data_IF_980699103398
#
_entry.id   IF_980699103398
#
_cell.length_a   1.000
_cell.length_b   1.000
_cell.length_c   1.000
_cell.angle_alpha   90.00
_cell.angle_beta   90.00
_cell.angle_gamma   90.00
#
_symmetry.space_group_name_H-M   'P 1'
#
loop_
_entity.id
_entity.type
_entity.pdbx_description
1 polymer ?
#
# COMPACT_ATOMS: atom_id res chain seq x y z
N UNK A 1 19.23 9.27 16.00
CA UNK A 1 19.44 7.68 14.85
C UNK A 1 18.97 8.46 13.46
N UNK A 2 19.68 8.70 12.42
CA UNK A 2 18.98 8.80 11.26
C UNK A 2 18.41 7.99 10.66
N UNK A 3 19.32 6.96 10.90
CA UNK A 3 19.31 5.68 9.96
C UNK A 3 19.06 4.45 11.09
N UNK A 4 17.92 3.28 11.11
CA UNK A 4 18.46 2.06 11.73
C UNK A 4 18.11 1.10 10.61
N UNK A 5 19.05 0.04 10.85
CA UNK A 5 19.04 -1.21 10.30
C UNK A 5 19.22 -2.51 10.86
N UNK A 6 18.18 -3.28 11.05
CA UNK A 6 17.74 -4.17 11.78
C UNK A 6 17.85 -5.77 11.23
N UNK A 7 18.16 -6.41 11.74
CA UNK A 7 18.07 -8.21 11.26
C UNK A 7 17.71 -8.40 12.44
N UNK A 8 16.34 -8.57 12.63
CA UNK A 8 15.41 -8.61 14.35
C UNK A 8 15.68 -10.71 13.91
N UNK A 9 15.57 -11.14 14.78
CA UNK A 9 15.45 -12.88 15.14
C UNK A 9 14.18 -13.20 14.61
N UNK A 10 14.00 -14.32 14.26
CA UNK A 10 12.97 -15.08 12.96
C UNK A 10 12.36 -15.90 13.86
N UNK A 11 12.95 -16.64 15.42
CA UNK A 11 12.05 -17.78 15.50
C UNK A 11 12.00 -17.34 16.74
N UNK A 12 10.73 -17.36 17.59
CA UNK A 12 9.95 -18.01 19.02
C UNK A 12 10.45 -19.20 19.78
N UNK A 13 11.18 -20.22 18.89
CA UNK A 13 11.25 -21.91 19.28
C UNK A 13 9.49 -21.90 19.59
N UNK A 14 9.01 -22.58 21.04
CA UNK A 14 7.83 -22.87 20.77
C UNK A 14 6.43 -22.24 21.23
N UNK A 15 7.05 -20.74 21.20
CA UNK A 15 5.90 -19.55 21.23
C UNK A 15 5.35 -19.09 20.32
N UNK A 16 3.94 -18.92 20.59
CA UNK A 16 2.74 -18.44 19.45
C UNK A 16 3.11 -16.98 19.28
N UNK A 17 3.62 -15.97 19.58
CA UNK A 17 3.93 -14.30 19.89
C UNK A 17 4.11 -13.94 21.02
N UNK A 18 4.87 -12.67 21.31
CA UNK A 18 5.26 -11.84 22.43
C UNK A 18 4.05 -11.18 22.83
N UNK A 19 3.67 -10.49 23.68
CA UNK A 19 3.50 -8.82 24.19
C UNK A 19 4.11 -8.23 24.34
N UNK A 20 3.61 -6.82 23.67
CA UNK A 20 4.87 -5.71 23.44
C UNK A 20 4.07 -4.38 23.90
N UNK A 21 4.29 -3.65 24.94
CA UNK A 21 4.19 -2.78 25.77
C UNK A 21 4.62 -1.56 24.66
N UNK A 22 3.58 -1.21 24.65
CA UNK A 22 3.28 0.67 23.69
C UNK A 22 2.41 1.59 24.34
N UNK A 23 2.71 2.98 24.88
CA UNK A 23 2.38 3.94 25.33
C UNK A 23 0.87 3.12 26.46
N UNK A 24 1.03 2.36 27.24
CA UNK A 24 0.12 1.95 28.04
C UNK A 24 -0.74 1.15 27.46
N UNK A 25 -0.47 0.08 26.30
CA UNK A 25 -1.05 -0.78 26.03
C UNK A 25 -0.49 -1.75 25.22
N UNK A 26 -0.72 -2.61 25.41
CA UNK A 26 -0.39 -4.29 24.91
C UNK A 26 -0.89 -4.86 23.93
N UNK A 27 -0.28 -5.01 22.52
CA UNK A 27 0.10 -5.79 21.61
C UNK A 27 0.48 -6.82 21.56
N UNK A 28 -0.56 -8.00 20.55
CA UNK A 28 0.33 -9.34 20.56
C UNK A 28 0.94 -9.43 19.14
N UNK A 29 2.48 -10.07 19.00
CA UNK A 29 2.95 -10.05 17.86
C UNK A 29 3.76 -10.97 17.38
N UNK A 30 4.64 -11.20 16.46
CA UNK A 30 5.80 -12.00 16.67
C UNK A 30 6.98 -11.57 17.21
N UNK A 31 7.90 -11.88 17.06
CA UNK A 31 9.27 -11.55 17.99
C UNK A 31 9.88 -10.37 17.13
N UNK A 32 10.01 -10.39 15.36
CA UNK A 32 10.74 -9.48 14.48
C UNK A 32 9.89 -7.97 14.54
N UNK A 33 8.46 -8.29 14.81
CA UNK A 33 7.56 -7.24 14.97
C UNK A 33 7.52 -6.35 16.34
N UNK A 34 7.79 -6.93 17.50
CA UNK A 34 8.34 -6.58 19.13
C UNK A 34 9.57 -6.06 18.51
N UNK A 35 10.98 -6.04 18.27
CA UNK A 35 12.05 -5.36 17.92
C UNK A 35 12.26 -4.61 17.01
N UNK A 36 11.32 -4.77 15.78
CA UNK A 36 11.32 -3.04 15.33
C UNK A 36 10.19 -2.26 16.24
N UNK A 37 9.01 -2.54 16.62
CA UNK A 37 8.25 -1.58 17.21
C UNK A 37 9.27 -0.95 18.59
N UNK A 38 9.89 -1.83 19.51
CA UNK A 38 10.64 -1.49 20.53
C UNK A 38 11.70 -0.73 19.83
N UNK A 39 12.74 -0.88 18.67
CA UNK A 39 12.96 0.00 18.17
C UNK A 39 13.07 1.53 17.69
N UNK A 40 11.76 1.31 16.91
CA UNK A 40 10.70 2.87 16.97
C UNK A 40 10.65 3.49 18.19
N UNK A 41 9.94 2.63 19.05
CA UNK A 41 10.07 3.55 20.39
C UNK A 41 11.22 4.04 21.50
N UNK A 42 12.53 3.50 21.30
CA UNK A 42 13.33 3.79 22.01
C UNK A 42 14.27 4.85 21.19
N UNK A 43 14.56 4.40 19.52
CA UNK A 43 15.48 5.50 19.01
C UNK A 43 14.72 5.67 17.92
N UNK A 44 13.23 6.53 18.21
CA UNK A 44 12.62 6.97 16.59
C UNK A 44 13.61 7.56 15.49
N UNK A 45 14.28 6.73 14.52
CA UNK A 45 14.90 6.73 13.91
C UNK A 45 14.44 7.70 12.47
N UNK A 46 14.97 8.11 11.69
CA UNK A 46 14.20 8.71 10.45
C UNK A 46 14.15 7.98 9.24
N UNK A 47 14.86 6.83 9.32
CA UNK A 47 14.49 5.85 8.34
C UNK A 47 15.02 4.34 8.79
N UNK A 48 14.46 3.34 8.49
CA UNK A 48 14.53 1.79 8.57
C UNK A 48 15.01 1.12 7.54
N UNK A 49 15.96 -0.08 7.61
CA UNK A 49 15.85 -0.94 6.91
C UNK A 49 16.02 -2.25 7.80
N UNK A 50 15.00 -3.40 7.06
CA UNK A 50 15.05 -4.17 7.91
C UNK A 50 14.93 -5.34 7.29
N UNK A 51 15.34 -6.56 7.85
CA UNK A 51 15.09 -8.03 7.29
C UNK A 51 14.42 -8.52 8.12
N UNK A 52 13.00 -8.81 7.41
CA UNK A 52 12.05 -9.54 8.57
C UNK A 52 11.45 -10.30 7.89
N UNK A 53 11.19 -11.46 8.54
CA UNK A 53 10.23 -12.80 8.23
C UNK A 53 9.03 -12.15 7.40
N UNK A 54 8.83 -12.77 5.90
CA UNK A 54 7.45 -12.57 5.23
C UNK A 54 6.41 -12.71 6.16
N UNK A 55 6.15 -13.33 7.13
CA UNK A 55 5.09 -13.62 8.19
C UNK A 55 4.27 -11.99 8.69
N UNK A 56 5.88 -11.07 8.98
CA UNK A 56 5.58 -10.08 9.43
C UNK A 56 5.10 -8.78 9.10
N UNK A 57 4.79 -9.02 7.69
CA UNK A 57 4.43 -8.41 6.93
C UNK A 57 2.59 -8.41 6.25
N UNK A 58 2.28 -10.09 6.74
CA UNK A 58 1.17 -10.49 6.02
C UNK A 58 0.01 -11.27 7.13
N UNK A 59 0.78 -12.29 8.24
CA UNK A 59 0.47 -12.91 9.36
C UNK A 59 -0.98 -12.29 9.99
N UNK A 60 -1.79 -12.79 10.42
CA UNK A 60 -2.71 -11.87 11.30
C UNK A 60 -2.42 -11.92 12.73
N UNK A 61 -1.37 -12.27 13.09
CA UNK A 61 -0.44 -12.25 14.59
C UNK A 61 -0.12 -10.86 14.59
N UNK A 62 0.76 -10.66 13.45
CA UNK A 62 1.14 -9.36 13.04
C UNK A 62 0.54 -7.83 12.82
N UNK A 63 -1.26 -8.35 12.96
CA UNK A 63 -1.85 -7.34 12.03
C UNK A 63 -1.78 -5.79 13.02
N UNK A 64 -1.65 -5.70 14.34
CA UNK A 64 -1.47 -4.44 15.11
C UNK A 64 -0.53 -4.46 15.02
N UNK A 65 0.62 -4.70 15.14
CA UNK A 65 2.14 -4.07 15.10
C UNK A 65 2.25 -3.54 13.87
N UNK A 66 1.95 -4.10 12.72
CA UNK A 66 1.84 -3.45 11.47
C UNK A 66 1.34 -1.84 11.05
N UNK A 67 -0.21 -2.12 12.14
CA UNK A 67 -0.56 -0.94 12.53
C UNK A 67 0.52 0.53 12.37
N UNK A 68 0.89 0.46 13.86
CA UNK A 68 1.43 1.11 14.53
C UNK A 68 2.84 1.36 13.64
N UNK A 69 3.53 0.55 12.78
CA UNK A 69 4.37 0.71 11.09
C UNK A 69 3.74 1.59 10.54
N UNK A 70 2.55 1.66 10.37
CA UNK A 70 1.92 2.32 9.10
C UNK A 70 1.56 3.71 9.21
N UNK A 71 1.55 3.83 10.87
CA UNK A 71 0.98 5.20 11.23
C UNK A 71 2.05 6.26 11.54
N UNK A 72 3.26 5.49 11.92
CA UNK A 72 4.19 6.39 12.09
C UNK A 72 5.03 6.56 10.80
N UNK A 73 5.50 5.35 9.83
CA UNK A 73 5.82 5.28 8.71
C UNK A 73 5.62 5.51 7.37
N UNK A 74 6.42 5.56 6.25
CA UNK A 74 5.65 4.79 4.81
C UNK A 74 6.60 3.28 4.81
N UNK A 75 5.63 2.62 4.89
CA UNK A 75 6.77 1.13 4.98
C UNK A 75 6.41 0.83 3.30
N UNK A 76 7.42 0.05 3.11
CA UNK A 76 7.94 -0.24 1.30
C UNK A 76 8.47 -1.59 1.30
N UNK A 77 8.40 -3.13 0.73
CA UNK A 77 8.60 -3.95 0.64
C UNK A 77 9.83 -3.91 -0.65
N UNK A 78 10.97 -3.39 -0.30
CA UNK A 78 12.10 -3.35 -1.58
C UNK A 78 12.58 -4.83 -1.66
N UNK A 79 12.71 -5.76 -0.95
CA UNK A 79 13.12 -6.75 -1.88
C UNK A 79 12.56 -8.18 -0.74
N UNK A 80 12.91 -9.25 -1.45
CA UNK A 80 12.36 -11.08 -0.52
C UNK A 80 13.29 -11.48 -1.07
N UNK A 81 13.61 -12.61 0.05
CA UNK A 81 15.09 -13.36 0.27
C UNK A 81 14.10 -14.63 0.60
N UNK A 82 14.40 -15.62 -0.55
CA UNK A 82 13.88 -17.38 -0.04
C UNK A 82 14.44 -17.68 0.80
N UNK A 83 13.17 -19.03 1.73
CA UNK A 83 14.25 -19.33 3.20
C UNK A 83 15.27 -20.36 3.07
N UNK A 84 15.67 -20.34 2.00
CA UNK A 84 17.42 -20.58 1.57
C UNK A 84 18.34 -19.66 1.72
N UNK A 85 18.09 -18.80 1.75
CA UNK A 85 19.24 -17.23 1.80
C UNK A 85 19.72 -17.19 3.12
N UNK A 86 18.88 -17.35 4.14
CA UNK A 86 19.99 -17.32 5.60
C UNK A 86 20.11 -18.49 6.26
N UNK A 87 21.28 -19.33 6.61
CA UNK A 87 21.89 -20.51 7.29
C UNK A 87 21.21 -20.21 8.51
N UNK A 88 20.31 -21.18 8.60
CA UNK A 88 19.40 -21.99 9.76
C UNK A 88 17.92 -21.41 10.10
N UNK A 89 17.26 -20.38 8.86
CA UNK A 89 15.89 -20.08 9.17
C UNK A 89 15.29 -20.36 7.71
N UNK A 90 14.29 -21.44 7.87
CA UNK A 90 13.18 -21.99 6.95
C UNK A 90 12.28 -20.87 7.11
N UNK A 91 12.49 -19.44 6.87
CA UNK A 91 11.46 -18.57 6.78
C UNK A 91 11.35 -17.61 5.56
N UNK A 92 10.67 -17.60 4.69
CA UNK A 92 10.41 -16.47 3.60
C UNK A 92 11.40 -15.37 3.89
N UNK A 93 11.85 -14.38 3.67
CA UNK A 93 12.16 -13.14 4.61
C UNK A 93 12.01 -11.90 3.52
N UNK A 94 11.67 -10.80 4.15
CA UNK A 94 11.72 -9.23 3.14
C UNK A 94 12.61 -8.40 4.04
N UNK A 95 13.68 -7.74 2.62
CA UNK A 95 13.87 -5.75 3.42
C UNK A 95 12.66 -5.41 3.26
N UNK A 96 12.52 -4.73 4.21
CA UNK A 96 11.81 -3.77 4.29
C UNK A 96 12.35 -2.24 4.67
N UNK A 97 12.63 -1.49 3.62
CA UNK A 97 12.46 0.05 3.97
C UNK A 97 10.94 0.55 4.91
N UNK A 98 11.37 1.76 5.55
CA UNK A 98 10.25 2.61 6.12
C UNK A 98 11.00 3.81 6.23
N UNK A 99 10.50 4.97 6.09
CA UNK A 99 10.86 6.35 5.96
C UNK A 99 9.83 7.26 7.61
N UNK A 100 10.57 7.67 8.33
CA UNK A 100 9.40 8.41 9.02
C UNK A 100 8.66 9.81 8.16
N UNK A 101 7.22 9.57 8.94
CA UNK A 101 6.43 10.25 8.10
C UNK A 101 6.90 11.74 8.51
N UNK A 102 7.34 12.38 7.89
CA UNK A 102 7.31 14.22 8.12
C UNK A 102 5.65 14.58 7.91
N UNK A 103 5.66 15.25 9.36
CA UNK A 103 4.22 15.82 9.41
C UNK A 103 4.13 16.99 8.23
N UNK A 104 3.43 16.46 7.08
CA UNK A 104 3.70 17.64 6.18
C UNK A 104 1.82 17.68 6.05
N UNK A 105 1.53 19.43 6.08
CA UNK A 105 0.30 19.42 6.32
C UNK A 105 -0.53 19.36 4.82
N UNK A 106 -1.35 18.46 4.40
CA UNK A 106 -1.86 18.63 3.67
C UNK A 106 -2.08 19.67 2.61
N UNK A 107 -1.25 19.94 1.63
CA UNK A 107 -1.42 21.19 0.81
C UNK A 107 -2.81 20.74 -0.37
N UNK A 108 -3.59 21.12 -0.63
CA UNK A 108 -4.47 21.26 -1.71
C UNK A 108 -3.66 21.00 -2.78
N UNK A 109 -3.63 20.33 -4.15
CA UNK A 109 -3.46 20.78 -5.66
C UNK A 109 -3.87 22.59 -5.88
N UNK A 110 -2.33 22.81 -5.94
CA UNK A 110 -2.78 24.33 -6.65
C UNK A 110 -2.88 24.40 -8.17
N UNK A 111 -3.87 24.68 -9.17
CA UNK A 111 -3.95 24.54 -10.37
C UNK A 111 -2.34 25.16 -11.08
N UNK A 112 -1.97 24.63 -11.61
CA UNK A 112 -0.72 24.60 -12.64
C UNK A 112 -1.35 24.69 -14.23
N UNK A 113 -1.80 25.47 -14.90
CA UNK A 113 -1.77 25.11 -16.20
C UNK A 113 -0.97 25.12 -17.34
N UNK A 114 0.27 24.36 -17.71
CA UNK A 114 0.57 24.59 -19.57
C UNK A 114 1.21 23.55 -19.93
N UNK A 115 1.13 22.73 -21.00
CA UNK A 115 1.90 22.29 -21.90
C UNK A 115 2.22 20.50 -21.61
N UNK A 116 1.13 19.96 -22.27
CA UNK A 116 1.27 18.63 -23.32
C UNK A 116 1.76 17.34 -22.60
N UNK A 117 0.69 16.34 -22.66
CA UNK A 117 0.91 14.98 -21.98
C UNK A 117 0.01 14.72 -20.91
N UNK A 118 -0.72 14.25 -20.88
CA UNK A 118 -1.48 14.88 -19.41
C UNK A 118 -1.17 13.49 -18.70
N UNK A 119 -0.59 13.90 -17.48
CA UNK A 119 0.39 13.13 -16.28
C UNK A 119 -0.59 12.46 -15.58
N UNK A 120 -1.38 11.35 -15.41
CA UNK A 120 -2.05 10.63 -14.21
C UNK A 120 -1.26 11.04 -13.01
N UNK A 121 -1.74 10.86 -11.68
CA UNK A 121 -1.27 11.08 -10.21
C UNK A 121 -1.41 9.32 -9.57
N UNK A 122 -0.39 8.82 -9.22
CA UNK A 122 -0.54 7.96 -8.59
C UNK A 122 -0.83 8.25 -7.22
N UNK A 123 -2.17 7.76 -6.22
CA UNK A 123 -2.17 7.58 -4.88
C UNK A 123 -2.01 6.29 -4.48
N UNK A 124 -1.49 6.83 -3.51
CA UNK A 124 -1.76 4.74 -2.52
C UNK A 124 -2.36 5.28 -1.25
N UNK A 125 -3.02 4.32 -1.24
CA UNK A 125 -4.33 4.33 -0.12
C UNK A 125 -3.44 4.61 1.22
N UNK A 126 -3.75 5.14 2.36
CA UNK A 126 -3.58 5.86 3.67
C UNK A 126 -3.64 4.46 4.50
N UNK A 127 -5.01 3.87 4.66
CA UNK A 127 -5.86 3.44 5.74
C UNK A 127 -5.65 1.75 5.83
N UNK A 128 -5.17 1.59 6.90
CA UNK A 128 -5.03 -0.06 6.74
C UNK A 128 -6.76 -0.07 7.37
N UNK A 129 -7.42 -1.51 6.41
CA UNK A 129 -8.65 -2.02 6.94
C UNK A 129 -8.73 -2.23 8.46
N UNK A 130 -7.78 -2.79 9.06
CA UNK A 130 -8.24 -2.83 11.00
C UNK A 130 -8.37 -1.53 11.57
N UNK A 131 -7.58 -0.56 11.24
CA UNK A 131 -7.53 1.23 11.90
C UNK A 131 -8.86 1.87 10.93
N UNK A 132 -9.78 1.32 9.93
CA UNK A 132 -10.33 1.84 9.70
C UNK A 132 -12.10 1.82 10.40
N UNK A 133 -12.21 2.61 11.48
CA UNK A 133 -13.22 3.04 12.20
C UNK A 133 -14.64 3.10 11.41
N UNK A 134 -15.47 2.47 11.68
CA UNK A 134 -16.87 3.08 11.15
C UNK A 134 -17.27 4.24 11.65
N UNK A 135 -18.19 5.38 10.48
CA UNK A 135 -18.76 6.53 10.86
C UNK A 135 -19.67 6.62 9.55
N UNK A 136 -20.84 7.36 10.43
CA UNK A 136 -22.14 7.36 9.37
C UNK A 136 -21.78 8.62 8.68
N UNK A 137 -21.57 9.62 8.79
CA UNK A 137 -20.71 10.37 8.24
C UNK A 137 -19.65 10.52 8.08
N UNK A 138 -18.57 9.61 7.85
CA UNK A 138 -17.30 9.48 7.32
C UNK A 138 -17.67 9.13 5.39
N UNK A 139 -16.52 9.08 5.19
CA UNK A 139 -15.89 8.42 3.64
C UNK A 139 -16.29 7.17 3.24
N UNK A 140 -16.72 7.09 2.09
CA UNK A 140 -16.60 5.75 1.54
C UNK A 140 -15.52 5.33 1.49
N UNK A 141 -15.45 3.90 1.80
CA UNK A 141 -14.18 3.02 2.24
C UNK A 141 -13.76 2.24 1.60
N UNK A 142 -12.62 1.72 0.47
CA UNK A 142 -12.37 1.00 -0.56
C UNK A 142 -11.22 0.40 0.17
N UNK A 143 -11.47 -0.89 -0.51
CA UNK A 143 -10.54 -2.09 -0.22
C UNK A 143 -10.07 -2.78 -1.14
N UNK A 144 -9.13 -3.64 -1.43
CA UNK A 144 -8.89 -4.22 -3.18
C UNK A 144 -9.73 -5.17 -3.08
N UNK A 145 -10.49 -5.78 -2.37
CA UNK A 145 -11.38 -6.73 -2.99
C UNK A 145 -12.62 -5.87 -3.64
N UNK A 146 -13.25 -4.64 -2.97
CA UNK A 146 -14.12 -4.03 -3.25
C UNK A 146 -14.07 -3.41 -4.85
N UNK A 147 -13.47 -3.44 -5.35
CA UNK A 147 -13.07 -3.27 -6.92
C UNK A 147 -13.44 -3.55 -8.07
N UNK A 148 -13.84 -5.17 -7.92
CA UNK A 148 -14.51 -6.05 -8.49
C UNK A 148 -16.20 -5.96 -8.76
N UNK A 149 -16.60 -5.46 -7.76
CA UNK A 149 -17.77 -5.46 -7.01
C UNK A 149 -18.23 -4.09 -8.04
N UNK A 150 -17.43 -2.89 -7.55
CA UNK A 150 -17.78 -1.04 -8.12
C UNK A 150 -17.22 -1.63 -9.48
N UNK A 151 -16.98 -2.26 -10.09
CA UNK A 151 -16.61 -3.18 -11.43
C UNK A 151 -17.73 -3.40 -12.37
N UNK A 152 -18.56 -3.80 -11.53
CA UNK A 152 -19.85 -4.85 -11.81
C UNK A 152 -21.05 -3.78 -11.48
N UNK A 153 -20.97 -2.58 -10.86
CA UNK A 153 -21.91 -1.22 -11.20
C UNK A 153 -22.41 -1.60 -9.44
N UNK A 154 -21.97 -2.34 -8.82
CA UNK A 154 -22.01 -1.45 -7.18
C UNK A 154 -22.24 -0.11 -6.85
N UNK A 155 -22.74 0.42 -6.03
CA UNK A 155 -22.65 1.83 -6.18
C UNK A 155 -22.11 1.95 -4.73
N UNK A 156 -21.33 3.37 -5.29
CA UNK A 156 -20.35 4.02 -3.85
C UNK A 156 -21.19 3.75 -2.60
N UNK A 157 -22.50 4.22 -2.91
CA UNK A 157 -23.32 4.07 -1.47
C UNK A 157 -23.24 2.85 -0.75
N UNK A 158 -22.87 1.84 -1.65
CA UNK A 158 -23.24 0.53 -0.74
C UNK A 158 -21.97 0.27 0.36
N UNK A 159 -20.60 1.21 -0.31
CA UNK A 159 -19.16 1.12 0.40
C UNK A 159 -19.58 1.04 1.90
N UNK A 160 -18.81 0.15 2.48
CA UNK A 160 -18.93 0.99 4.34
C UNK A 160 -18.25 2.39 4.60
N UNK A 161 -18.76 3.30 5.41
CA UNK A 161 -18.36 4.56 5.77
C UNK A 161 -17.32 4.70 6.88
N UNK A 162 -16.53 5.49 6.72
CA UNK A 162 -15.18 5.35 7.84
C UNK A 162 -14.60 6.64 8.19
N UNK A 163 -14.05 6.88 9.29
CA UNK A 163 -13.56 8.06 9.42
C UNK A 163 -12.30 8.23 8.82
N UNK A 164 -12.42 9.37 8.21
CA UNK A 164 -10.96 9.65 6.90
C UNK A 164 -9.87 9.72 7.56
N UNK A 165 -8.71 9.35 7.09
CA UNK A 165 -7.52 9.49 7.10
C UNK A 165 -6.82 10.27 6.48
N UNK A 166 -5.61 10.96 7.21
CA UNK A 166 -5.10 11.90 6.02
C UNK A 166 -4.68 11.76 4.44
N UNK A 167 -4.16 10.16 4.19
CA UNK A 167 -3.70 10.13 3.12
C UNK A 167 -4.53 9.39 2.37
N UNK A 168 -4.08 9.51 1.21
CA UNK A 168 -5.21 8.24 0.53
C UNK A 168 -6.79 8.15 0.33
N UNK A 169 -7.09 9.62 0.03
CA UNK A 169 -8.32 10.43 0.11
C UNK A 169 -8.25 10.37 -1.80
N UNK A 170 -9.37 10.00 -2.67
CA UNK A 170 -9.41 10.56 -3.90
C UNK A 170 -10.71 10.24 -4.46
N UNK A 171 -10.87 11.74 -5.35
CA UNK A 171 -12.37 11.83 -6.22
C UNK A 171 -12.31 11.60 -7.84
N UNK A 172 -12.67 12.36 -8.26
CA UNK A 172 -12.65 12.49 -9.64
C UNK A 172 -12.52 11.00 -10.75
N UNK A 173 -11.88 11.49 -11.59
CA UNK A 173 -11.72 10.05 -12.74
C UNK A 173 -10.59 9.29 -12.32
N UNK A 174 -10.64 7.67 -12.02
CA UNK A 174 -9.39 7.12 -11.59
C UNK A 174 -9.85 5.72 -11.66
N UNK A 175 -8.23 5.48 -11.94
CA UNK A 175 -8.13 3.84 -12.19
C UNK A 175 -7.59 2.87 -10.66
N UNK A 176 -8.14 2.32 -10.54
CA UNK A 176 -8.36 1.45 -9.19
C UNK A 176 -7.63 0.19 -9.08
N UNK A 177 -6.21 0.12 -9.00
CA UNK A 177 -5.20 -1.21 -8.96
C UNK A 177 -5.04 -1.55 -7.33
N UNK A 178 -5.08 -2.97 -7.15
CA UNK A 178 -4.63 -3.77 -6.09
C UNK A 178 -3.16 -3.50 -6.00
N UNK A 179 -3.11 -2.98 -4.68
CA UNK A 179 -1.66 -3.35 -4.53
C UNK A 179 -0.55 -4.17 -3.85
N UNK A 180 -1.65 -5.03 -3.20
CA UNK A 180 -1.67 -6.62 -3.29
C UNK A 180 -2.52 -7.60 -3.51
N UNK A 181 -2.44 -9.09 -4.40
CA UNK A 181 -2.82 -9.62 -5.04
C UNK A 181 -2.91 -8.98 -6.62
N UNK A 182 -2.71 -9.59 -7.56
CA UNK A 182 -2.40 -9.70 -9.00
C UNK A 182 -4.12 -8.98 -9.54
N UNK A 183 -3.86 -8.25 -9.70
CA UNK A 183 -5.46 -7.52 -10.53
C UNK A 183 -5.63 -8.99 -11.45
N UNK A 184 -7.27 -8.58 -12.21
CA UNK A 184 -7.91 -9.67 -12.73
C UNK A 184 -7.64 -8.18 -13.89
N UNK A 185 -7.56 -8.87 -15.08
CA UNK A 185 -7.81 -7.75 -16.38
C UNK A 185 -8.85 -7.35 -16.77
N UNK A 186 -9.83 -7.77 -16.16
CA UNK A 186 -11.42 -7.40 -16.57
C UNK A 186 -11.41 -6.62 -15.81
N UNK A 187 -11.02 -6.04 -14.38
CA UNK A 187 -11.47 -5.34 -13.12
C UNK A 187 -10.66 -3.76 -13.36
N UNK A 188 -10.02 -3.97 -14.08
CA UNK A 188 -8.83 -2.58 -14.63
C UNK A 188 -9.75 -1.50 -15.67
N UNK A 189 -10.89 -1.10 -15.25
CA UNK A 189 -11.23 0.27 -15.88
C UNK A 189 -11.21 1.64 -14.93
N UNK A 190 -11.69 2.43 -16.05
CA UNK A 190 -11.78 3.78 -15.52
C UNK A 190 -13.45 3.66 -14.78
N UNK A 191 -12.81 5.22 -13.38
CA UNK A 191 -14.67 4.89 -12.48
C UNK A 191 -14.49 6.29 -12.80
N UNK A 192 -15.62 7.19 -12.25
CA UNK A 192 -15.47 8.46 -12.34
C UNK A 192 -16.20 8.07 -10.32
N UNK A 193 -15.56 8.74 -9.28
CA UNK A 193 -16.14 9.11 -8.18
C UNK A 193 -16.33 10.67 -7.96
N UNK A 194 -17.67 10.86 -7.58
CA UNK A 194 -18.56 12.30 -7.61
C UNK A 194 -17.86 12.65 -6.45
N UNK A 195 -17.55 11.99 -5.29
CA UNK A 195 -16.90 12.55 -3.86
C UNK A 195 -15.47 11.75 -3.25
N UNK A 196 -15.21 12.44 -2.34
CA UNK A 196 -13.70 11.93 -1.94
C UNK A 196 -14.19 10.43 -1.04
N UNK A 197 -13.30 9.60 -1.82
CA UNK A 197 -13.28 7.96 -1.24
C UNK A 197 -11.97 8.05 -0.62
N UNK A 198 -12.18 7.05 0.81
CA UNK A 198 -10.80 6.84 1.01
C UNK A 198 -10.27 4.99 0.77
N UNK A 199 -9.51 5.24 0.61
CA UNK A 199 -8.41 4.39 0.13
C UNK A 199 -7.85 3.47 1.20
N UNK A 200 -7.89 2.29 1.15
CA UNK A 200 -7.17 1.13 1.56
C UNK A 200 -5.81 1.34 1.28
N UNK A 201 -4.82 0.72 2.45
CA UNK A 201 -3.25 0.64 2.38
C UNK A 201 -3.04 -0.15 1.52
N UNK A 202 -3.90 -1.17 0.44
CA UNK A 202 -3.92 -2.45 -0.60
C UNK A 202 -4.30 -2.04 -1.85
N UNK A 203 -4.88 -0.34 -1.71
CA UNK A 203 -5.31 0.04 -3.38
C UNK A 203 -4.07 1.26 -3.82
N UNK A 204 -4.31 0.73 -5.03
CA UNK A 204 -3.53 2.23 -6.07
C UNK A 204 -4.48 3.25 -6.66
N UNK A 205 -4.69 3.84 -6.87
CA UNK A 205 -5.31 4.56 -7.52
C UNK A 205 -4.75 5.34 -8.90
N UNK A 206 -5.02 5.57 -10.13
CA UNK A 206 -4.43 6.45 -11.18
C UNK A 206 -5.24 7.76 -11.03
N UNK A 207 -5.03 8.73 -10.78
CA UNK A 207 -5.65 9.59 -11.21
C UNK A 207 -5.71 10.81 -11.84
N UNK A 208 -7.19 10.79 -13.20
CA UNK A 208 -6.95 11.97 -14.29
C UNK A 208 -7.35 12.90 -14.45
N UNK A 209 -7.33 13.35 -14.90
CA UNK A 209 -8.03 15.26 -15.08
C UNK A 209 -9.40 14.56 -16.35
N UNK A 210 -9.23 14.03 -16.82
CA UNK A 210 -10.65 13.52 -17.91
C UNK A 210 -11.00 12.36 -17.46
N UNK A 211 -12.25 11.76 -18.23
CA UNK A 211 -13.13 10.84 -18.35
C UNK A 211 -12.43 10.30 -19.61
N UNK A 212 -12.33 10.48 -20.51
CA UNK A 212 -11.78 10.40 -21.70
C UNK A 212 -9.89 9.75 -21.60
N UNK A 213 -9.33 10.61 -20.88
CA UNK A 213 -7.48 9.56 -20.45
C UNK A 213 -7.88 8.80 -19.64
N UNK A 214 -8.91 8.48 -18.27
CA UNK A 214 -8.94 7.94 -17.88
C UNK A 214 -9.41 6.71 -18.34
N UNK A 215 -9.97 6.74 -19.58
CA UNK A 215 -10.56 5.13 -20.27
C UNK A 215 -9.69 4.95 -21.18
N UNK A 216 -9.00 6.07 -21.94
CA UNK A 216 -8.13 5.80 -22.80
C UNK A 216 -6.90 4.50 -22.33
N UNK A 217 -5.86 5.27 -20.90
CA UNK A 217 -4.98 4.40 -20.30
C UNK A 217 -5.79 3.36 -19.74
N UNK A 218 -6.94 3.07 -19.29
CA UNK A 218 -7.26 1.81 -18.71
C UNK A 218 -7.54 0.39 -19.85
N UNK A 219 -7.80 1.13 -20.95
CA UNK A 219 -7.53 0.27 -22.31
C UNK A 219 -6.36 -0.18 -22.83
N UNK A 220 -5.36 1.40 -22.67
CA UNK A 220 -4.16 0.34 -22.95
C UNK A 220 -3.09 -0.08 -21.78
N UNK A 221 -3.83 -0.16 -20.24
CA UNK A 221 -3.32 -0.90 -19.19
C UNK A 221 -3.68 -2.79 -19.24
N UNK A 222 -5.07 -2.42 -20.14
CA UNK A 222 -5.65 -4.14 -20.35
C UNK A 222 -4.77 -4.70 -21.13
N UNK A 223 -4.45 -3.66 -22.49
CA UNK A 223 -3.62 -4.04 -23.58
C UNK A 223 -2.38 -5.16 -23.12
N UNK A 224 -1.36 -3.79 -22.13
CA UNK A 224 -0.59 -4.62 -21.69
C UNK A 224 -0.49 -4.88 -20.52
N UNK A 225 -1.71 -5.89 -20.38
CA UNK A 225 -1.78 -6.62 -18.93
C UNK A 225 -0.76 -7.75 -18.49
N UNK A 226 0.37 -8.41 -19.44
CA UNK A 226 0.70 -9.51 -19.00
C UNK A 226 2.12 -8.40 -18.65
N UNK A 227 2.61 -7.43 -18.86
CA UNK A 227 3.04 -6.35 -18.12
C UNK A 227 3.26 -5.85 -17.17
N UNK A 228 2.25 -5.77 -16.87
CA UNK A 228 1.41 -5.26 -15.83
C UNK A 228 1.67 -6.12 -14.57
N UNK A 229 0.89 -7.61 -14.96
CA UNK A 229 1.00 -8.68 -13.63
C UNK A 229 2.37 -8.98 -13.75
N UNK A 230 3.43 -8.81 -14.83
CA UNK A 230 4.88 -8.72 -14.84
C UNK A 230 5.28 -8.13 -13.28
N UNK A 231 4.68 -6.85 -13.44
CA UNK A 231 5.16 -6.05 -12.14
C UNK A 231 5.17 -6.12 -10.51
N UNK A 232 3.83 -7.00 -10.59
CA UNK A 232 3.46 -7.93 -9.14
C UNK A 232 4.69 -8.88 -8.99
N UNK A 233 5.48 -8.22 -7.95
CA UNK A 233 6.32 -9.74 -7.32
C UNK A 233 6.27 -9.97 -6.04
N UNK A 234 6.92 -10.90 -5.25
CA UNK A 234 6.78 -11.39 -4.24
C UNK A 234 6.62 -13.19 -4.41
N UNK A 235 7.50 -13.83 -3.45
CA UNK A 235 6.68 -15.58 -2.93
C UNK A 235 5.30 -15.50 -2.32
N UNK A 236 4.98 -14.41 -1.65
CA UNK A 236 3.34 -14.99 -1.14
C UNK A 236 2.35 -14.13 -2.34
N UNK A 237 1.60 -13.04 -1.14
CA UNK A 237 0.54 -12.44 -2.04
C UNK A 237 1.64 -11.48 -2.64
N UNK A 238 1.49 -11.02 -4.68
CA UNK A 238 2.02 -10.38 -5.14
C UNK A 238 2.16 -9.32 -4.91
N UNK A 239 2.87 -8.10 -4.78
CA UNK A 239 2.63 -6.94 -4.95
C UNK A 239 2.92 -6.11 -5.77
N UNK A 240 3.11 -5.01 -5.72
CA UNK A 240 3.35 -3.57 -6.55
C UNK A 240 3.49 -2.36 -5.68
N UNK A 241 4.99 -2.01 -6.06
CA UNK A 241 5.05 -0.45 -5.40
C UNK A 241 4.64 1.02 -6.48
N UNK A 242 4.69 1.97 -5.65
CA UNK A 242 4.21 3.10 -6.27
C UNK A 242 5.50 3.51 -7.71
N UNK A 243 6.90 3.75 -6.82
CA UNK A 243 7.91 3.51 -8.06
C UNK A 243 7.48 2.46 -9.06
N UNK A 244 7.78 1.06 -8.52
CA UNK A 244 7.58 0.48 -9.69
C UNK A 244 6.44 0.49 -10.90
N UNK A 245 5.37 1.05 -10.45
CA UNK A 245 4.15 1.37 -11.50
C UNK A 245 4.29 2.27 -12.10
N UNK A 246 5.01 3.62 -11.35
CA UNK A 246 5.24 4.90 -12.43
C UNK A 246 6.42 4.71 -13.17
N UNK A 247 7.50 3.69 -13.17
CA UNK A 247 8.69 3.71 -14.47
C UNK A 247 8.03 2.70 -15.43
N UNK A 248 6.47 2.02 -14.80
CA UNK A 248 6.25 1.08 -16.22
C UNK A 248 5.46 2.21 -16.66
N UNK A 249 4.42 2.77 -16.19
CA UNK A 249 3.68 4.12 -16.86
C UNK A 249 4.14 5.07 -17.61
N UNK A 250 5.29 5.26 -17.14
CA UNK A 250 6.64 6.10 -17.79
C UNK A 250 6.78 5.30 -19.39
N UNK A 251 7.65 4.06 -19.16
CA UNK A 251 7.71 3.39 -20.31
C UNK A 251 7.12 2.91 -21.46
N UNK A 252 5.50 2.74 -21.10
CA UNK A 252 4.51 2.59 -22.15
C UNK A 252 4.06 3.74 -22.55
N UNK A 253 4.20 4.77 -22.13
CA UNK A 253 4.17 6.32 -22.82
C UNK A 253 4.82 6.21 -24.13
N UNK A 254 6.19 5.76 -24.33
CA UNK A 254 7.04 6.07 -25.33
C UNK A 254 6.98 5.09 -26.19
N UNK A 255 6.10 4.26 -26.67
CA UNK A 255 5.52 3.43 -27.61
C UNK A 255 4.06 3.42 -28.08
N UNK A 256 3.51 4.32 -27.80
CA UNK A 256 1.88 4.99 -27.85
C UNK A 256 2.59 6.31 -28.91
N UNK A 257 3.87 7.00 -29.37
CA UNK A 257 3.83 8.00 -29.90
C UNK A 257 5.42 7.63 -30.84
N UNK A 258 5.24 6.22 -31.32
CA UNK A 258 5.45 5.96 -32.85
C UNK A 258 5.08 5.37 -34.26
#
# INVERSE_FOLDING_TARGET
MDVAVLNPPFSMGQAKGVDIELDGRTIRGSLAMAHVIATIHHSRPKQIVAVLPESTMFADMDRQGRAELHSLYDVDVVSQFKSSTFRGARANSLLVAMTKRSRQRSRKPADQTKGSVVEGTIVRGGLACFEAVLARGGLPFIHSTDIKDLVRGAPISSLRKVRPFTRGIVAGHVILLPRVGIPKKENISAWYVDTDVQLSDCVLALQYPGATEARARAETIQRDYEALAGLYRGTGARYVTVERLKDWLSATRQTDGS
#
